data_IF_447312616433
#
_entry.id   IF_447312616433
#
_cell.length_a   1.000
_cell.length_b   1.000
_cell.length_c   1.000
_cell.angle_alpha   90.00
_cell.angle_beta   90.00
_cell.angle_gamma   90.00
#
_symmetry.space_group_name_H-M   'P 1'
#
loop_
_entity.id
_entity.type
_entity.pdbx_description
1 polymer ?
#
# COMPACT_ATOMS: atom_id res chain seq x y z
N UNK A 1 17.40 -1.18 -20.23
CA UNK A 1 16.79 0.10 -20.17
C UNK A 1 17.13 0.84 -19.49
N UNK A 2 17.32 2.75 -19.52
CA UNK A 2 17.99 3.69 -18.13
C UNK A 2 16.69 3.82 -17.44
N UNK A 3 16.96 3.90 -16.27
CA UNK A 3 16.16 4.53 -15.52
C UNK A 3 15.56 5.66 -15.40
N UNK A 4 14.47 6.11 -16.10
CA UNK A 4 14.02 7.29 -16.14
C UNK A 4 13.38 7.94 -15.24
N UNK A 5 14.11 8.70 -14.43
CA UNK A 5 13.02 9.63 -13.34
C UNK A 5 13.10 10.53 -13.59
N UNK A 6 12.26 11.59 -12.74
CA UNK A 6 11.59 12.86 -12.87
C UNK A 6 11.23 12.81 -11.22
N UNK A 7 11.29 14.16 -10.42
CA UNK A 7 10.76 14.81 -9.46
C UNK A 7 9.25 15.67 -9.45
N UNK A 8 8.22 15.18 -8.97
CA UNK A 8 7.30 16.15 -9.17
C UNK A 8 6.61 16.45 -7.47
N UNK A 9 6.19 17.74 -7.61
CA UNK A 9 6.23 17.91 -6.52
C UNK A 9 4.47 17.87 -5.91
N UNK A 10 4.39 16.85 -4.63
CA UNK A 10 2.69 16.82 -4.09
C UNK A 10 2.71 17.09 -3.04
N UNK A 11 1.65 18.54 -2.64
CA UNK A 11 1.49 18.95 -1.54
C UNK A 11 2.89 19.74 -1.69
N UNK A 12 3.52 19.22 -0.28
CA UNK A 12 4.48 20.21 0.44
C UNK A 12 5.96 19.41 0.01
N UNK A 13 5.58 17.98 -0.38
CA UNK A 13 6.65 16.77 -0.45
C UNK A 13 7.13 17.16 -2.21
N UNK A 14 8.83 16.70 -2.44
CA UNK A 14 8.80 16.28 -3.67
C UNK A 14 9.04 14.59 -4.06
N UNK A 15 8.25 14.68 -4.47
CA UNK A 15 8.75 13.09 -4.98
C UNK A 15 9.13 12.21 -5.85
N UNK A 16 10.32 11.56 -5.98
CA UNK A 16 10.91 11.04 -7.36
C UNK A 16 10.41 10.06 -7.87
N UNK A 17 9.65 10.30 -9.06
CA UNK A 17 8.97 9.21 -9.57
C UNK A 17 10.04 8.35 -11.15
N UNK A 18 10.03 7.52 -11.05
CA UNK A 18 10.58 6.63 -11.54
C UNK A 18 9.77 5.82 -12.82
N UNK A 19 9.93 5.23 -13.78
CA UNK A 19 9.49 4.04 -14.84
C UNK A 19 8.11 4.46 -15.54
N UNK A 20 7.70 5.61 -15.14
CA UNK A 20 6.15 6.08 -15.80
C UNK A 20 5.15 4.90 -16.31
N UNK A 21 6.27 5.39 -17.70
CA UNK A 21 5.42 4.37 -18.57
C UNK A 21 5.76 2.26 -18.98
N UNK A 22 6.14 2.64 -17.91
CA UNK A 22 6.12 0.79 -17.60
C UNK A 22 4.51 0.34 -17.29
N UNK A 23 4.21 -0.54 -18.32
CA UNK A 23 2.85 -1.17 -17.81
C UNK A 23 2.93 -2.03 -16.87
N UNK A 24 1.87 -1.98 -16.03
CA UNK A 24 1.49 -2.56 -15.11
C UNK A 24 0.34 -3.48 -15.24
N UNK A 25 -0.86 -3.47 -15.65
CA UNK A 25 -1.57 -4.03 -15.98
C UNK A 25 -1.55 -4.45 -17.34
N UNK A 26 -1.32 -6.00 -18.15
CA UNK A 26 -0.80 -6.44 -18.93
C UNK A 26 -2.12 -6.41 -19.94
N UNK A 27 -3.49 -6.88 -19.48
CA UNK A 27 -4.28 -7.00 -20.34
C UNK A 27 -5.04 -5.86 -20.25
N UNK A 28 -5.16 -4.43 -19.68
CA UNK A 28 -5.67 -3.42 -19.83
C UNK A 28 -4.45 -2.54 -20.79
N UNK A 29 -3.19 -2.57 -20.33
CA UNK A 29 -2.48 -1.69 -20.96
C UNK A 29 -1.76 -0.40 -20.25
N UNK A 30 -2.57 -0.55 -18.72
CA UNK A 30 -2.14 0.03 -17.86
C UNK A 30 -1.26 0.71 -17.63
N UNK A 31 -0.56 1.99 -17.44
CA UNK A 31 0.79 2.16 -16.70
C UNK A 31 1.00 2.33 -15.61
N UNK A 32 2.24 2.39 -15.28
CA UNK A 32 2.44 2.84 -13.90
C UNK A 32 2.16 4.69 -13.22
N UNK A 33 2.38 5.54 -14.73
CA UNK A 33 1.48 6.63 -14.39
C UNK A 33 0.00 6.79 -13.88
N UNK A 34 -0.36 5.99 -14.47
CA UNK A 34 -1.99 5.76 -14.29
C UNK A 34 -2.45 5.21 -12.85
N UNK A 35 -1.28 4.13 -12.44
CA UNK A 35 -1.42 4.05 -11.05
C UNK A 35 -1.51 5.20 -9.85
N UNK A 36 -0.50 5.66 -10.22
CA UNK A 36 -0.36 7.38 -9.47
C UNK A 36 -1.28 8.17 -9.36
N UNK A 37 -1.71 8.16 -10.54
CA UNK A 37 -2.79 9.30 -11.05
C UNK A 37 -4.01 8.79 -10.08
N UNK A 38 -4.56 7.65 -10.35
CA UNK A 38 -5.19 7.08 -9.93
C UNK A 38 -5.33 7.29 -8.08
N UNK A 39 -4.33 7.00 -7.19
CA UNK A 39 -3.87 7.30 -6.03
C UNK A 39 -4.00 7.95 -5.38
N UNK A 40 -3.67 9.49 -6.05
CA UNK A 40 -3.81 10.73 -6.36
C UNK A 40 -5.37 11.09 -6.11
N UNK A 41 -6.17 10.71 -6.96
CA UNK A 41 -7.51 10.86 -7.42
C UNK A 41 -8.09 10.54 -6.47
N UNK A 42 -8.02 9.17 -5.92
CA UNK A 42 -8.70 8.50 -4.78
C UNK A 42 -7.95 8.81 -3.30
N UNK A 43 -7.05 9.82 -3.33
CA UNK A 43 -6.72 10.10 -1.84
C UNK A 43 -7.07 10.14 -0.40
N UNK A 44 -8.14 11.28 -0.68
CA UNK A 44 -8.98 11.82 0.43
C UNK A 44 -10.02 10.19 0.80
N UNK A 45 -10.50 9.33 -0.17
CA UNK A 45 -10.70 8.34 0.15
C UNK A 45 -9.94 6.98 1.36
N UNK A 46 -8.83 6.99 -0.11
CA UNK A 46 -7.85 5.85 0.63
C UNK A 46 -7.02 6.70 2.20
N UNK A 47 -6.84 7.51 1.72
CA UNK A 47 -6.27 7.78 3.75
C UNK A 47 -7.41 8.42 4.65
N UNK A 48 -8.70 7.94 4.47
CA UNK A 48 -9.86 8.00 5.24
C UNK A 48 -9.32 6.36 6.10
N UNK A 49 -8.83 5.26 5.19
CA UNK A 49 -9.04 4.55 5.99
C UNK A 49 -7.22 3.81 6.32
N UNK A 50 -6.95 4.00 6.08
CA UNK A 50 -4.99 3.56 6.37
C UNK A 50 -4.68 4.62 6.90
N UNK A 51 -4.86 6.16 6.98
CA UNK A 51 -4.15 6.69 7.90
C UNK A 51 -3.93 6.82 9.22
N UNK A 52 -2.21 6.95 9.49
CA UNK A 52 -1.88 6.88 10.82
C UNK A 52 -1.50 5.11 11.06
N UNK A 53 -1.91 4.41 9.83
CA UNK A 53 -2.15 2.93 10.33
C UNK A 53 -0.37 2.08 9.35
N UNK A 54 0.58 1.58 10.27
CA UNK A 54 1.59 0.82 9.55
C UNK A 54 0.75 -0.55 8.56
N UNK A 55 1.33 -0.32 7.85
CA UNK A 55 1.26 -0.74 6.30
C UNK A 55 2.42 -2.20 5.89
N UNK A 56 1.59 -3.19 5.37
CA UNK A 56 2.65 -4.40 4.72
C UNK A 56 1.80 -3.71 2.99
N UNK A 57 2.98 -4.31 2.09
CA UNK A 57 2.11 -3.64 0.79
C UNK A 57 2.91 -5.08 0.14
N UNK A 58 1.62 -5.14 -1.59
CA UNK A 58 2.24 -6.13 -1.96
C UNK A 58 2.90 -5.76 -3.15
N UNK A 59 3.66 -5.50 -3.62
CA UNK A 59 4.55 -4.85 -4.95
C UNK A 59 4.85 -5.89 -6.48
N UNK A 60 4.20 -5.05 -7.27
CA UNK A 60 4.24 -5.84 -8.54
C UNK A 60 4.97 -4.92 -9.44
N UNK A 61 6.48 -4.97 -9.16
CA UNK A 61 7.24 -4.12 -9.99
C UNK A 61 7.29 -4.26 -11.42
N UNK A 62 7.26 -5.45 -11.81
CA UNK A 62 6.99 -6.19 -13.26
C UNK A 62 5.72 -6.00 -13.76
N UNK A 63 4.89 -5.64 -13.52
CA UNK A 63 3.17 -5.74 -13.43
C UNK A 63 2.84 -7.12 -13.27
N UNK A 64 1.30 -7.07 -12.85
CA UNK A 64 0.52 -7.94 -11.97
C UNK A 64 0.94 -9.62 -12.67
N UNK A 65 0.92 -9.51 -13.53
CA UNK A 65 1.81 -10.59 -14.35
C UNK A 65 3.13 -11.50 -14.09
N UNK A 66 4.04 -10.24 -13.32
CA UNK A 66 5.41 -10.67 -12.87
C UNK A 66 5.28 -11.39 -11.14
N UNK A 67 6.19 -11.42 -10.98
CA UNK A 67 6.59 -11.52 -9.44
C UNK A 67 6.00 -10.38 -8.50
N UNK A 68 5.54 -11.03 -7.39
CA UNK A 68 5.02 -10.35 -6.46
C UNK A 68 5.96 -10.93 -5.17
N UNK A 69 5.87 -8.87 -4.83
CA UNK A 69 6.76 -8.97 -3.61
C UNK A 69 5.76 -8.60 -2.15
N UNK A 70 5.90 -9.18 -0.91
CA UNK A 70 5.22 -8.95 0.26
C UNK A 70 6.32 -8.00 1.10
N UNK A 71 6.17 -6.93 1.52
CA UNK A 71 6.72 -6.09 2.00
C UNK A 71 6.58 -5.47 2.80
N UNK A 72 7.18 -5.58 4.18
CA UNK A 72 6.96 -4.95 5.60
C UNK A 72 7.54 -4.16 5.86
N UNK A 73 9.01 -4.22 5.70
CA UNK A 73 9.88 -3.35 6.09
C UNK A 73 10.23 -2.04 5.20
N UNK A 74 9.94 -0.67 5.69
CA UNK A 74 10.18 0.32 4.74
C UNK A 74 11.97 0.20 4.03
N UNK A 75 11.45 0.58 2.36
CA UNK A 75 13.04 0.56 2.00
C UNK A 75 14.33 1.60 2.99
N UNK A 76 15.08 1.18 2.87
CA UNK A 76 16.40 1.60 3.10
C UNK A 76 16.17 3.45 2.96
N UNK A 77 16.50 3.32 1.22
CA UNK A 77 16.00 4.57 0.70
C UNK A 77 14.49 5.51 0.04
N UNK A 78 13.57 4.88 1.39
CA UNK A 78 12.91 5.82 1.33
C UNK A 78 13.46 7.44 2.24
N UNK A 79 11.89 8.01 1.19
CA UNK A 79 12.52 9.67 1.95
C UNK A 79 12.51 9.47 3.45
N UNK A 80 12.94 10.72 3.94
CA UNK A 80 13.03 10.96 5.44
C UNK A 80 11.36 11.15 5.78
N UNK A 81 11.13 11.61 4.71
CA UNK A 81 9.31 12.84 5.10
C UNK A 81 8.63 11.20 4.97
N UNK A 82 8.45 10.44 4.74
CA UNK A 82 7.83 8.94 4.87
C UNK A 82 7.38 8.13 6.34
N UNK A 83 6.42 8.89 6.88
CA UNK A 83 5.91 8.22 7.96
C UNK A 83 6.30 6.84 8.61
N UNK A 84 6.78 6.38 9.43
CA UNK A 84 7.29 4.87 9.87
C UNK A 84 7.17 4.83 11.54
N UNK A 85 7.19 3.20 11.54
CA UNK A 85 6.96 2.87 13.24
C UNK A 85 7.73 1.64 13.24
N UNK A 86 8.83 1.73 13.79
CA UNK A 86 9.39 0.18 14.09
C UNK A 86 8.44 -0.55 15.46
N UNK A 87 7.78 -1.50 15.23
CA UNK A 87 7.44 -2.91 15.79
C UNK A 87 7.72 -4.45 16.04
N UNK A 88 7.57 -4.58 17.03
CA UNK A 88 8.07 -5.90 17.30
C UNK A 88 7.19 -7.25 16.16
N UNK A 89 7.89 -8.17 16.04
CA UNK A 89 7.20 -9.58 14.97
C UNK A 89 7.42 -10.35 16.08
N UNK A 90 6.24 -10.76 17.11
CA UNK A 90 6.43 -11.49 18.28
C UNK A 90 6.84 -12.85 17.90
N UNK A 91 6.44 -13.18 16.40
CA UNK A 91 6.52 -14.51 15.99
C UNK A 91 8.33 -14.65 15.52
N UNK A 92 8.91 -13.53 14.97
CA UNK A 92 10.51 -13.74 14.68
C UNK A 92 11.33 -13.13 15.01
N UNK A 93 11.15 -12.59 17.02
CA UNK A 93 11.75 -12.02 17.82
C UNK A 93 12.76 -10.93 17.26
N UNK A 94 11.94 -10.46 15.90
CA UNK A 94 12.70 -8.85 15.60
C UNK A 94 11.64 -7.80 15.04
N UNK A 95 12.58 -6.76 14.97
CA UNK A 95 11.60 -5.20 14.99
C UNK A 95 11.60 -5.46 12.90
N UNK A 96 10.18 -4.64 13.03
CA UNK A 96 10.32 -4.61 11.73
C UNK A 96 9.28 -2.84 11.36
N UNK A 97 10.23 -2.52 10.54
CA UNK A 97 10.14 -0.76 9.84
C UNK A 97 9.10 -0.89 9.26
N UNK A 98 7.72 -0.43 9.60
CA UNK A 98 6.73 -0.09 8.62
C UNK A 98 6.15 1.25 8.05
N UNK A 99 5.99 1.30 7.42
CA UNK A 99 5.88 2.46 6.50
C UNK A 99 4.17 2.96 7.04
N UNK A 100 3.64 3.99 6.95
CA UNK A 100 2.71 4.80 7.31
C UNK A 100 2.40 5.73 6.71
N UNK A 101 1.06 5.74 5.92
CA UNK A 101 0.72 7.16 4.84
C UNK A 101 0.18 7.94 5.67
N UNK A 102 0.02 9.39 5.27
CA UNK A 102 -0.30 10.20 6.18
C UNK A 102 -1.02 11.37 5.19
N UNK A 103 -0.47 11.95 4.38
CA UNK A 103 -0.75 12.65 3.39
C UNK A 103 -0.50 12.15 1.36
N UNK A 104 -1.03 12.82 0.59
CA UNK A 104 -1.10 12.05 -0.46
C UNK A 104 0.44 11.96 -1.28
N UNK A 105 1.89 12.73 -0.82
CA UNK A 105 2.89 12.15 -1.14
C UNK A 105 2.85 10.96 -0.68
N UNK A 106 2.61 10.00 0.14
CA UNK A 106 3.23 8.85 0.86
C UNK A 106 2.32 7.86 -0.29
N UNK A 107 1.71 8.34 -0.45
CA UNK A 107 0.32 7.33 -1.38
C UNK A 107 1.33 7.60 -3.13
N UNK A 108 1.49 8.20 -3.46
CA UNK A 108 2.44 8.86 -4.79
C UNK A 108 3.38 7.71 -4.75
N UNK A 109 4.01 7.75 -3.28
CA UNK A 109 5.34 6.97 -3.29
C UNK A 109 5.31 5.60 -3.32
N UNK A 110 4.32 4.85 -2.82
CA UNK A 110 3.77 3.77 -2.74
C UNK A 110 3.41 3.35 -3.94
N UNK A 111 2.55 3.88 -5.16
CA UNK A 111 2.38 3.84 -6.35
C UNK A 111 3.54 3.55 -7.07
N UNK A 112 4.73 4.39 -6.90
CA UNK A 112 5.77 4.20 -7.45
C UNK A 112 6.60 3.62 -7.19
N UNK A 113 6.32 2.76 -6.21
CA UNK A 113 6.84 1.06 -5.69
C UNK A 113 6.35 0.07 -6.76
N UNK A 114 4.95 0.43 -7.23
CA UNK A 114 4.66 -0.68 -7.53
C UNK A 114 3.71 -1.49 -6.61
N UNK A 115 3.24 -0.54 -5.96
CA UNK A 115 2.00 -1.40 -4.25
C UNK A 115 0.62 -1.12 -4.53
N UNK A 116 0.59 -2.47 -5.29
CA UNK A 116 -0.72 -2.59 -5.65
C UNK A 116 -2.15 -3.09 -4.54
N UNK A 117 -1.66 -3.79 -3.70
CA UNK A 117 -2.20 -3.98 -2.36
C UNK A 117 -1.66 -3.30 -1.14
N UNK A 118 -2.46 -2.24 -0.41
CA UNK A 118 -1.74 -1.60 0.82
C UNK A 118 -3.11 -2.54 1.92
N UNK A 119 -2.10 -3.14 3.25
CA UNK A 119 -2.57 -3.77 4.22
C UNK A 119 -2.75 -3.49 5.03
N UNK A 120 -3.62 -2.80 5.36
CA UNK A 120 -3.26 -1.68 7.17
C UNK A 120 -3.49 -2.53 8.00
N UNK A 121 -2.69 -1.82 9.12
CA UNK A 121 -3.07 -2.86 11.01
C UNK A 121 -4.43 -1.86 11.32
N UNK A 122 -5.03 -2.76 12.21
CA UNK A 122 -6.53 -2.26 12.94
C UNK A 122 -6.07 -0.92 13.98
N UNK A 123 -4.97 -0.89 14.21
CA UNK A 123 -4.62 -0.41 15.23
C UNK A 123 -3.63 0.83 14.35
N UNK A 124 -4.24 2.38 15.35
CA UNK A 124 -3.46 3.98 14.53
C UNK A 124 -1.97 4.24 15.35
N UNK A 125 -1.15 4.36 15.30
CA UNK A 125 -0.36 5.80 15.55
C UNK A 125 -1.11 6.65 16.64
N UNK A 126 -0.69 6.60 17.96
CA UNK A 126 0.69 5.98 18.78
C UNK A 126 0.58 4.89 18.76
N UNK A 127 -1.08 4.43 19.70
CA UNK A 127 -2.00 2.97 19.90
C UNK A 127 -1.94 1.86 19.60
N UNK A 128 -0.67 0.90 18.89
CA UNK A 128 -0.63 0.05 18.10
C UNK A 128 -0.97 -0.86 18.96
N UNK A 129 -1.41 -1.23 20.72
CA UNK A 129 -1.64 -2.27 20.55
C UNK A 129 -3.01 -2.10 21.30
N UNK A 130 -3.36 -0.79 20.65
CA UNK A 130 -4.78 -0.95 20.50
C UNK A 130 -5.84 -0.49 19.61
N UNK A 131 -6.62 -2.25 18.55
CA UNK A 131 -7.30 -1.97 17.59
C UNK A 131 -8.42 -0.65 17.62
N UNK A 132 -9.00 0.05 16.76
CA UNK A 132 -10.07 0.46 16.81
C UNK A 132 -11.31 -0.06 16.22
N UNK A 133 -10.94 -1.29 15.45
CA UNK A 133 -11.79 -2.04 14.76
C UNK A 133 -11.55 -3.30 14.71
N UNK A 134 -12.49 -4.42 14.51
CA UNK A 134 -11.95 -5.78 13.86
C UNK A 134 -12.68 -6.20 12.58
N UNK A 135 -12.17 -6.90 11.78
CA UNK A 135 -12.57 -7.50 10.69
C UNK A 135 -13.42 -8.41 10.64
N UNK A 136 -14.27 -9.33 10.38
CA UNK A 136 -14.75 -10.52 9.80
C UNK A 136 -14.80 -11.15 8.55
N UNK A 137 -13.94 -12.12 8.02
CA UNK A 137 -14.10 -12.22 6.94
C UNK A 137 -15.05 -14.16 7.36
N UNK A 138 -15.87 -14.15 6.17
CA UNK A 138 -16.80 -14.63 5.27
C UNK A 138 -16.32 -15.48 4.56
N UNK A 139 -15.26 -17.17 4.77
CA UNK A 139 -14.71 -17.95 4.06
C UNK A 139 -15.18 -18.93 4.11
N UNK A 140 -16.56 -19.17 3.45
CA UNK A 140 -17.58 -20.19 3.18
C UNK A 140 -16.93 -21.20 1.56
N UNK A 141 -17.32 -22.50 1.97
CA UNK A 141 -16.64 -23.66 1.17
C UNK A 141 -17.57 -23.20 -0.18
N UNK A 142 -17.31 -23.13 -1.32
CA UNK A 142 -17.15 -23.16 -2.73
C UNK A 142 -18.64 -23.78 -2.64
N UNK A 143 -19.47 -24.36 -2.40
CA UNK A 143 -20.69 -25.26 -2.62
C UNK A 143 -21.79 -24.18 -1.95
N UNK A 144 -21.41 -23.37 -1.21
CA UNK A 144 -22.22 -22.84 -0.07
C UNK A 144 -22.79 -21.48 -0.90
N UNK A 145 -24.00 -21.41 -1.14
CA UNK A 145 -25.20 -20.10 -1.84
C UNK A 145 -24.93 -19.08 -1.16
N UNK A 146 -24.04 -18.19 -2.08
CA UNK A 146 -24.14 -16.61 -1.82
C UNK A 146 -25.42 -16.11 -0.75
N UNK A 147 -26.54 -16.15 -1.33
CA UNK A 147 -27.24 -15.99 -0.56
C UNK A 147 -27.58 -16.14 0.86
N UNK A 148 -27.30 -17.42 1.30
CA UNK A 148 -26.89 -17.28 2.64
C UNK A 148 -25.43 -16.77 3.43
N UNK A 149 -24.87 -16.22 2.58
CA UNK A 149 -23.88 -15.75 3.02
C UNK A 149 -24.45 -14.23 3.34
N UNK A 150 -25.25 -13.33 3.16
CA UNK A 150 -25.75 -12.24 2.83
C UNK A 150 -26.64 -12.56 3.90
N UNK A 151 -27.55 -13.40 4.16
CA UNK A 151 -28.10 -13.48 5.35
C UNK A 151 -27.32 -13.72 6.85
N UNK A 152 -25.56 -13.83 7.00
CA UNK A 152 -25.24 -14.10 8.11
C UNK A 152 -24.59 -12.57 8.18
N UNK A 153 -23.86 -11.98 7.28
CA UNK A 153 -23.19 -10.55 7.26
C UNK A 153 -24.75 -9.75 8.05
#
# INVERSE_FOLDING_TARGET
MARTSQFVKVGKRTVELSNLKKVLFPDDELLKAELIEYYLKLAPTILSHIKGRPLSVVRYPDGVGGEMFFQKNRPDWAPDWMDHVELGDKEKNKKVDYMIATEEASLVFLANLACIELHQMHSRSPNFDKPDYFVVDLDPPETFPFSKIVGIA
#
